data_IF_661245874326
#
_entry.id   IF_661245874326
#
_cell.length_a   1.000
_cell.length_b   1.000
_cell.length_c   1.000
_cell.angle_alpha   90.00
_cell.angle_beta   90.00
_cell.angle_gamma   90.00
#
_symmetry.space_group_name_H-M   'P 1'
#
loop_
_entity.id
_entity.type
_entity.pdbx_description
1 polymer ?
#
# COMPACT_ATOMS: atom_id res chain seq x y z
N UNK A 1 31.71 -21.24 -8.39
CA UNK A 1 31.19 -21.14 -9.86
C UNK A 1 30.34 -20.22 -9.81
N UNK A 2 31.01 -19.03 -11.02
CA UNK A 2 29.39 -17.96 -11.31
C UNK A 2 28.78 -18.75 -12.43
N UNK A 3 27.59 -18.60 -11.87
CA UNK A 3 26.36 -18.95 -12.59
C UNK A 3 26.23 -18.37 -14.09
N UNK A 4 25.64 -18.95 -14.90
CA UNK A 4 25.45 -18.51 -16.56
C UNK A 4 24.20 -16.96 -16.35
N UNK A 5 24.72 -16.17 -16.68
CA UNK A 5 24.52 -14.49 -17.28
C UNK A 5 24.01 -14.67 -19.01
N UNK A 6 23.01 -13.29 -19.18
CA UNK A 6 22.52 -13.48 -20.50
C UNK A 6 23.90 -12.36 -20.65
N UNK A 7 23.87 -12.82 -22.08
CA UNK A 7 24.94 -12.07 -23.20
C UNK A 7 25.08 -10.45 -23.23
N UNK A 8 25.94 -9.98 -22.87
CA UNK A 8 26.44 -8.68 -22.40
C UNK A 8 25.56 -7.55 -23.68
N UNK A 9 26.17 -7.90 -24.82
CA UNK A 9 24.74 -6.87 -26.04
C UNK A 9 23.58 -7.35 -25.47
N UNK A 10 22.66 -8.18 -24.89
CA UNK A 10 21.29 -8.36 -24.19
C UNK A 10 21.26 -7.72 -22.89
N UNK A 11 22.03 -7.42 -22.47
CA UNK A 11 21.92 -6.90 -21.04
C UNK A 11 21.93 -5.25 -20.93
N UNK A 12 22.55 -5.02 -22.24
CA UNK A 12 22.99 -3.56 -22.59
C UNK A 12 21.66 -2.74 -23.97
N UNK A 13 21.01 -3.77 -23.77
CA UNK A 13 20.06 -2.98 -24.51
C UNK A 13 18.98 -2.05 -23.87
N UNK A 14 18.40 -0.82 -24.20
CA UNK A 14 17.49 -0.32 -23.47
C UNK A 14 16.41 -0.88 -23.27
N UNK A 15 15.57 -1.96 -23.37
CA UNK A 15 14.77 -2.45 -22.40
C UNK A 15 15.05 -3.27 -21.33
N UNK A 16 16.39 -3.38 -20.78
CA UNK A 16 16.78 -4.12 -20.02
C UNK A 16 16.58 -3.38 -18.51
N UNK A 17 16.94 -2.24 -18.70
CA UNK A 17 16.69 -0.99 -17.52
C UNK A 17 14.96 -1.29 -17.11
N UNK A 18 14.39 -0.92 -18.11
CA UNK A 18 13.05 -1.03 -18.59
C UNK A 18 12.63 -2.25 -17.57
N UNK A 19 12.73 -3.09 -18.03
CA UNK A 19 12.15 -4.54 -17.43
C UNK A 19 12.53 -4.64 -15.73
N UNK A 20 13.67 -4.54 -15.96
CA UNK A 20 14.08 -4.80 -14.31
C UNK A 20 13.55 -3.15 -13.50
N UNK A 21 12.63 -2.60 -13.94
CA UNK A 21 12.15 -1.49 -13.25
C UNK A 21 11.09 -1.51 -13.02
N UNK A 22 10.32 -2.16 -14.09
CA UNK A 22 8.63 -3.01 -14.18
C UNK A 22 8.51 -4.43 -13.33
N UNK A 23 10.27 -5.06 -13.47
CA UNK A 23 9.82 -6.64 -12.63
C UNK A 23 9.82 -5.91 -10.98
N UNK A 24 11.00 -4.85 -10.63
CA UNK A 24 11.01 -4.36 -9.49
C UNK A 24 9.78 -3.68 -8.92
N UNK A 25 9.46 -2.77 -9.66
CA UNK A 25 7.97 -2.27 -9.38
C UNK A 25 6.47 -3.89 -8.87
N UNK A 26 7.18 -4.49 -9.62
CA UNK A 26 5.69 -5.63 -9.58
C UNK A 26 6.32 -6.25 -8.33
N UNK A 27 6.75 -6.71 -7.99
CA UNK A 27 7.91 -7.08 -6.43
C UNK A 27 7.37 -6.15 -5.64
N UNK A 28 7.68 -4.74 -5.89
CA UNK A 28 6.85 -3.88 -4.45
C UNK A 28 5.97 -4.29 -4.26
N UNK A 29 4.88 -3.99 -5.70
CA UNK A 29 3.12 -3.79 -5.50
C UNK A 29 2.77 -4.98 -4.91
N UNK A 30 3.45 -6.26 -4.93
CA UNK A 30 2.71 -7.52 -4.11
C UNK A 30 3.36 -7.29 -2.85
N UNK A 31 4.36 -7.16 -2.64
CA UNK A 31 4.75 -6.33 -0.49
C UNK A 31 3.51 -5.66 -0.40
N UNK A 32 3.11 -4.75 -1.12
CA UNK A 32 2.28 -3.54 -0.42
C UNK A 32 0.58 -3.88 -0.60
N UNK A 33 0.35 -4.58 -1.45
CA UNK A 33 -0.85 -5.77 -1.45
C UNK A 33 -0.40 -6.89 -0.58
N UNK A 34 0.38 -7.48 -0.02
CA UNK A 34 -0.12 -8.40 0.96
C UNK A 34 0.07 -8.00 2.32
N UNK A 35 0.41 -6.69 2.76
CA UNK A 35 0.33 -5.93 3.38
C UNK A 35 -0.79 -5.39 3.94
N UNK A 36 -1.68 -4.68 2.86
CA UNK A 36 -2.59 -4.18 2.81
C UNK A 36 -3.83 -5.21 3.35
N UNK A 37 -3.86 -6.64 2.43
CA UNK A 37 -4.64 -7.31 2.75
C UNK A 37 -4.71 -7.96 4.30
N UNK A 38 -3.40 -8.24 4.77
CA UNK A 38 -3.08 -8.74 5.95
C UNK A 38 -3.83 -7.65 7.26
N UNK A 39 -4.01 -6.19 6.92
CA UNK A 39 -4.21 -5.28 7.84
C UNK A 39 -6.49 -4.69 7.96
N UNK A 40 -5.90 -5.58 6.56
CA UNK A 40 -7.86 -5.41 6.26
C UNK A 40 -8.23 -6.83 7.10
N UNK A 41 -7.72 -7.68 6.69
CA UNK A 41 -7.83 -9.17 7.36
C UNK A 41 -7.88 -8.87 8.67
N UNK A 42 -7.28 -8.58 9.53
CA UNK A 42 -6.89 -8.35 10.97
C UNK A 42 -8.43 -7.25 11.65
N UNK A 43 -8.33 -6.54 10.57
CA UNK A 43 -9.88 -5.11 11.03
C UNK A 43 -11.22 -6.15 10.60
N UNK A 44 -10.78 -7.40 9.69
CA UNK A 44 -12.05 -8.08 9.89
C UNK A 44 -12.58 -8.98 10.66
N UNK A 45 -11.79 -9.29 11.56
CA UNK A 45 -12.15 -10.55 12.56
C UNK A 45 -13.22 -9.63 13.47
N UNK A 46 -13.23 -8.44 13.32
CA UNK A 46 -15.07 -7.89 14.28
C UNK A 46 -15.91 -7.78 13.44
N UNK A 47 -16.07 -8.94 12.05
CA UNK A 47 -17.30 -8.48 11.50
C UNK A 47 -17.81 -10.24 12.30
N UNK A 48 -17.41 -10.90 12.86
CA UNK A 48 -17.32 -12.58 13.17
C UNK A 48 -17.85 -12.11 14.69
N UNK A 49 -19.27 -12.03 15.07
CA UNK A 49 -19.89 -12.28 15.99
C UNK A 49 -19.00 -13.08 17.50
N UNK A 50 -18.62 -14.09 17.28
CA UNK A 50 -17.81 -15.11 17.94
C UNK A 50 -16.44 -14.46 18.30
N UNK A 51 -15.97 -14.25 17.58
CA UNK A 51 -14.39 -13.41 17.53
C UNK A 51 -14.18 -12.35 18.20
N UNK A 52 -15.43 -11.21 17.94
CA UNK A 52 -15.66 -10.08 18.68
C UNK A 52 -16.26 -10.41 20.23
N UNK A 53 -17.04 -11.28 20.44
CA UNK A 53 -17.21 -11.37 21.60
C UNK A 53 -16.15 -11.91 22.61
N UNK A 54 -15.58 -12.64 22.14
CA UNK A 54 -13.80 -13.18 22.71
C UNK A 54 -13.07 -12.44 22.38
N UNK A 55 -12.71 -11.27 22.02
CA UNK A 55 -11.69 -10.14 22.29
C UNK A 55 -12.38 -8.86 23.23
N UNK A 56 -13.92 -8.82 23.06
CA UNK A 56 -14.62 -8.11 24.32
C UNK A 56 -14.64 -8.27 25.68
N UNK A 57 -14.29 -9.90 25.17
CA UNK A 57 -14.78 -10.31 26.83
C UNK A 57 -13.81 -10.07 28.19
N UNK A 58 -14.56 -9.16 29.22
CA UNK A 58 -14.60 -8.76 30.21
C UNK A 58 -13.19 -8.98 31.03
N UNK A 59 -13.33 -10.10 31.79
CA UNK A 59 -12.70 -10.56 32.61
C UNK A 59 -10.92 -10.74 32.06
N UNK A 60 -11.30 -10.52 30.07
CA UNK A 60 -9.71 -10.89 29.76
C UNK A 60 -9.39 -10.22 28.82
N UNK A 61 -9.42 -9.09 29.39
CA UNK A 61 -8.92 -7.21 28.97
C UNK A 61 -7.52 -7.74 27.87
N UNK A 62 -6.46 -8.91 28.02
CA UNK A 62 -5.62 -8.78 27.05
C UNK A 62 -5.75 -9.31 25.57
N UNK A 63 -7.50 -10.13 25.67
CA UNK A 63 -7.38 -10.33 24.17
C UNK A 63 -7.94 -9.24 23.44
N UNK A 64 -8.05 -8.06 23.74
CA UNK A 64 -8.34 -6.53 23.03
C UNK A 64 -6.90 -6.28 22.89
N UNK A 65 -5.93 -6.05 23.81
CA UNK A 65 -4.66 -5.30 23.80
C UNK A 65 -4.12 -6.50 22.36
N UNK A 66 -4.19 -7.72 22.94
CA UNK A 66 -3.38 -8.16 21.56
C UNK A 66 -3.77 -8.28 20.48
N UNK A 67 -5.54 -8.31 20.62
CA UNK A 67 -6.04 -7.74 19.25
C UNK A 67 -5.49 -6.67 18.40
N UNK A 68 -5.26 -5.02 19.34
CA UNK A 68 -5.21 -3.59 19.06
C UNK A 68 -3.08 -4.21 18.23
N UNK A 69 -2.74 -4.71 19.38
CA UNK A 69 -0.95 -4.78 18.86
C UNK A 69 -0.96 -5.49 17.53
N UNK A 70 -1.64 -6.57 17.35
CA UNK A 70 -1.82 -6.93 16.14
C UNK A 70 -2.31 -6.18 14.74
N UNK A 71 -3.31 -5.37 15.19
CA UNK A 71 -3.69 -4.18 14.17
C UNK A 71 -2.65 -3.27 14.17
N UNK A 72 -1.94 -2.27 14.94
CA UNK A 72 -1.05 -1.37 15.29
C UNK A 72 0.15 -1.88 14.43
N UNK A 73 0.97 -3.31 14.88
CA UNK A 73 1.94 -3.80 13.66
C UNK A 73 1.58 -4.05 12.33
N UNK A 74 0.53 -4.60 11.93
CA UNK A 74 0.39 -4.54 10.43
C UNK A 74 -0.08 -3.42 9.51
N UNK A 75 -0.74 -1.82 10.77
CA UNK A 75 -0.79 -0.64 10.08
C UNK A 75 0.65 0.39 9.96
N UNK A 76 1.78 -0.38 10.57
CA UNK A 76 2.99 -0.12 10.53
C UNK A 76 3.58 -0.44 9.11
N UNK A 77 3.44 -2.25 8.88
CA UNK A 77 3.88 -2.69 7.77
C UNK A 77 3.52 -2.14 6.51
N UNK A 78 2.45 -1.85 6.50
CA UNK A 78 1.38 -1.47 5.55
C UNK A 78 1.65 0.13 5.27
N UNK A 79 2.19 1.40 5.93
CA UNK A 79 2.52 2.33 5.95
C UNK A 79 4.07 2.56 5.44
N UNK A 80 4.77 1.58 5.86
CA UNK A 80 6.21 1.77 5.43
C UNK A 80 6.18 1.30 3.90
N UNK A 81 4.95 0.26 3.59
CA UNK A 81 4.94 -0.43 2.24
C UNK A 81 4.48 0.58 1.11
N UNK A 82 3.56 1.30 1.62
CA UNK A 82 2.83 2.93 1.07
C UNK A 82 4.25 3.65 0.50
N UNK A 83 4.85 4.18 1.84
CA UNK A 83 6.29 4.94 1.73
C UNK A 83 7.40 4.10 0.56
N UNK A 84 7.62 3.00 0.79
CA UNK A 84 8.63 2.53 -0.27
C UNK A 84 7.96 2.46 -1.79
N UNK A 85 6.69 2.42 -1.89
CA UNK A 85 6.57 2.77 -2.99
C UNK A 85 6.41 4.01 -3.75
N UNK A 86 6.38 5.29 -2.99
CA UNK A 86 6.32 6.03 -3.36
C UNK A 86 7.63 6.76 -3.35
N UNK A 87 8.77 6.18 -2.80
CA UNK A 87 10.07 6.18 -3.23
C UNK A 87 10.62 5.61 -4.34
N UNK A 88 10.01 4.32 -4.62
CA UNK A 88 10.53 3.77 -5.71
C UNK A 88 9.64 4.40 -7.25
N UNK A 89 8.60 4.87 -6.95
CA UNK A 89 7.99 6.08 -8.05
C UNK A 89 8.46 7.66 -8.60
N UNK A 90 9.53 7.95 -7.08
CA UNK A 90 10.19 8.73 -7.23
C UNK A 90 11.93 8.41 -7.97
N UNK A 91 11.85 7.29 -7.72
CA UNK A 91 13.17 6.71 -8.28
C UNK A 91 13.00 6.40 -10.00
N UNK A 92 11.96 6.22 -10.23
CA UNK A 92 11.73 5.94 -11.65
C UNK A 92 11.11 7.08 -12.50
N UNK A 93 10.55 8.47 -11.78
CA UNK A 93 10.88 9.76 -12.02
C UNK A 93 12.49 10.56 -12.65
N UNK A 94 13.38 9.72 -11.57
CA UNK A 94 14.51 10.39 -11.33
C UNK A 94 15.50 9.31 -12.30
N UNK A 95 15.41 8.62 -12.79
CA UNK A 95 15.66 7.66 -13.95
C UNK A 95 15.97 8.43 -15.47
N UNK A 96 14.99 9.08 -15.31
CA UNK A 96 14.75 9.34 -16.49
C UNK A 96 13.90 8.12 -17.57
N UNK A 97 13.35 7.28 -17.24
CA UNK A 97 12.53 6.58 -18.12
C UNK A 97 10.74 7.07 -17.80
N UNK A 98 10.21 8.11 -17.04
CA UNK A 98 9.19 8.38 -17.07
C UNK A 98 9.51 9.95 -17.75
N UNK A 99 9.48 9.92 -19.22
CA UNK A 99 9.44 11.37 -19.65
C UNK A 99 7.93 12.15 -20.75
N UNK A 100 8.02 13.03 -21.49
CA UNK A 100 7.54 13.01 -22.77
C UNK A 100 5.58 13.06 -22.28
N UNK A 101 5.01 12.29 -22.82
CA UNK A 101 4.08 12.45 -22.73
C UNK A 101 3.10 11.08 -21.18
N UNK A 102 4.13 10.71 -20.83
CA UNK A 102 4.15 9.52 -19.91
C UNK A 102 4.07 10.40 -18.23
N UNK A 103 5.37 11.34 -18.62
CA UNK A 103 5.59 12.31 -17.62
C UNK A 103 4.62 13.33 -17.14
N UNK A 104 3.46 13.67 -18.54
CA UNK A 104 2.67 14.47 -17.83
C UNK A 104 1.53 14.18 -17.44
N UNK A 105 1.03 12.44 -17.94
CA UNK A 105 -0.07 11.96 -17.73
C UNK A 105 0.10 11.30 -16.15
N UNK A 106 1.56 10.91 -15.47
CA UNK A 106 2.14 10.60 -14.38
C UNK A 106 1.75 11.93 -13.24
N UNK A 107 2.02 12.67 -13.80
CA UNK A 107 2.30 14.06 -13.24
C UNK A 107 0.62 14.25 -12.04
N UNK A 108 0.00 14.66 -13.64
CA UNK A 108 -2.02 14.90 -13.70
C UNK A 108 -2.60 13.63 -12.51
N UNK A 109 -1.81 12.32 -13.05
CA UNK A 109 -2.75 11.13 -12.11
C UNK A 109 -2.32 11.42 -10.23
N UNK A 110 -0.98 11.14 -10.03
CA UNK A 110 -0.59 11.82 -9.09
C UNK A 110 -1.44 13.28 -8.39
N UNK A 111 -2.12 14.19 -8.91
CA UNK A 111 -2.28 15.26 -8.56
C UNK A 111 -3.78 15.16 -8.17
N UNK A 112 -4.38 14.29 -9.01
CA UNK A 112 -5.91 13.93 -8.76
C UNK A 112 -5.34 12.61 -7.54
N UNK A 113 -5.19 11.31 -7.52
CA UNK A 113 -5.06 10.37 -6.99
C UNK A 113 -4.63 10.56 -5.16
N UNK A 114 -3.45 11.73 -5.07
CA UNK A 114 -2.44 11.50 -4.16
C UNK A 114 -2.38 13.29 -3.54
N UNK A 115 -1.78 14.07 -4.32
CA UNK A 115 -0.78 15.28 -3.82
C UNK A 115 -2.14 15.55 -2.63
N UNK A 116 -3.41 15.82 -3.04
CA UNK A 116 -4.52 16.35 -1.89
C UNK A 116 -5.21 15.58 -0.69
N UNK A 117 -4.94 13.71 -1.28
CA UNK A 117 -5.72 13.40 -0.98
C UNK A 117 -5.27 13.02 1.14
N UNK A 118 -5.81 13.09 1.60
CA UNK A 118 -5.73 13.38 3.13
C UNK A 118 -4.89 11.80 3.47
N UNK A 119 -5.65 11.00 3.36
CA UNK A 119 -5.90 9.70 3.91
C UNK A 119 -3.77 8.83 3.55
N UNK A 120 -3.47 9.52 1.97
CA UNK A 120 -2.35 9.24 1.24
C UNK A 120 -0.97 10.35 2.36
N UNK A 121 -1.76 11.37 2.20
CA UNK A 121 -0.78 12.19 3.18
C UNK A 121 -0.53 12.00 4.67
N UNK A 122 -1.64 11.75 5.35
CA UNK A 122 -1.58 10.92 6.87
C UNK A 122 -0.79 9.55 6.52
N UNK A 123 -0.88 9.02 5.67
CA UNK A 123 -0.11 7.08 6.05
C UNK A 123 1.23 7.38 5.94
N UNK A 124 1.81 8.61 4.93
CA UNK A 124 3.48 8.91 4.60
C UNK A 124 3.76 9.77 6.16
N UNK A 125 2.59 10.32 6.44
CA UNK A 125 3.45 10.86 7.85
C UNK A 125 3.31 9.84 9.03
N UNK A 126 2.65 9.20 8.83
CA UNK A 126 2.08 8.12 10.18
C UNK A 126 3.43 7.21 10.18
N UNK A 127 4.03 6.72 9.40
CA UNK A 127 4.99 6.12 9.22
C UNK A 127 6.13 7.21 9.84
N UNK A 128 6.20 8.10 9.62
CA UNK A 128 7.57 8.78 10.25
C UNK A 128 7.30 8.90 11.65
N UNK A 129 6.14 9.30 11.72
CA UNK A 129 5.78 9.32 13.25
C UNK A 129 5.64 7.86 14.44
N UNK A 130 5.72 6.77 13.88
CA UNK A 130 6.10 5.47 14.42
C UNK A 130 7.14 5.35 14.64
N UNK A 131 8.23 5.64 13.30
CA UNK A 131 9.60 4.83 13.45
C UNK A 131 10.29 6.27 14.62
N UNK A 132 9.90 7.77 14.89
CA UNK A 132 10.46 8.64 15.43
C UNK A 132 9.92 8.90 16.87
N UNK A 133 8.44 8.65 17.33
CA UNK A 133 8.27 8.73 18.42
C UNK A 133 7.67 7.58 19.03
N UNK A 134 6.08 6.74 18.60
CA UNK A 134 5.76 5.94 18.84
C UNK A 134 4.39 5.57 18.16
N UNK A 135 3.97 4.41 18.62
CA UNK A 135 2.89 3.81 17.90
C UNK A 135 1.60 4.37 18.24
N UNK A 136 0.66 4.62 16.95
CA UNK A 136 -0.61 5.64 17.18
C UNK A 136 -1.30 4.45 18.29
N UNK A 137 -1.84 5.83 19.17
CA UNK A 137 -3.33 5.22 19.58
C UNK A 137 -4.55 4.77 19.00
N UNK A 138 -4.55 2.83 19.32
CA UNK A 138 -6.00 2.56 18.47
C UNK A 138 -6.50 2.56 19.93
N UNK A 139 -7.83 2.44 19.06
CA UNK A 139 -9.29 2.57 20.46
C UNK A 139 -9.83 1.04 19.34
N UNK A 140 -10.21 -0.22 20.07
CA UNK A 140 -11.55 -0.83 19.01
C UNK A 140 -12.93 0.27 19.90
N UNK A 141 -13.68 0.46 19.05
CA UNK A 141 -15.15 1.33 19.54
C UNK A 141 -15.73 0.02 19.07
N UNK A 142 -17.17 -0.49 20.23
CA UNK A 142 -18.76 -1.05 19.88
C UNK A 142 -19.85 -0.25 19.96
N UNK A 143 -20.51 -0.30 18.68
CA UNK A 143 -21.77 0.14 18.50
C UNK A 143 -22.62 -0.84 18.63
N UNK A 144 -23.86 -0.62 19.51
CA UNK A 144 -24.83 -1.31 19.62
C UNK A 144 -25.95 -0.43 19.02
N UNK A 145 -26.70 -0.90 17.75
CA UNK A 145 -27.87 0.15 17.23
C UNK A 145 -28.83 -1.20 16.57
N UNK A 146 -30.14 -0.33 16.39
CA UNK A 146 -31.50 -1.57 16.03
C UNK A 146 -31.08 -1.46 13.95
N UNK A 147 -31.12 -2.82 13.44
CA UNK A 147 -31.01 -2.67 11.69
C UNK A 147 -31.63 -2.03 11.25
N UNK A 148 -32.76 -1.13 11.73
CA UNK A 148 -33.56 -0.32 10.31
C UNK A 148 -34.16 0.99 11.26
N UNK A 149 -33.44 1.05 12.58
CA UNK A 149 -33.51 2.14 13.88
C UNK A 149 -35.46 2.38 14.63
N UNK A 150 -35.76 1.01 13.88
CA UNK A 150 -37.02 1.05 14.72
C UNK A 150 -37.09 0.32 15.59
N UNK A 151 -38.46 0.22 16.44
CA UNK A 151 -38.24 -0.01 17.78
C UNK A 151 -38.62 -1.83 18.36
N UNK A 152 -39.19 -2.26 16.81
CA UNK A 152 -39.12 -4.07 16.25
C UNK A 152 -37.71 -4.19 16.30
N UNK A 153 -37.22 -3.67 15.19
CA UNK A 153 -36.07 -4.41 14.48
C UNK A 153 -34.73 -4.89 15.77
N UNK A 154 -34.25 -6.30 15.28
CA UNK A 154 -33.23 -6.79 16.12
C UNK A 154 -31.89 -5.92 16.09
N UNK A 155 -31.27 -5.84 17.35
CA UNK A 155 -30.14 -5.31 17.13
C UNK A 155 -29.08 -5.76 16.69
N UNK A 156 -28.46 -4.68 16.46
CA UNK A 156 -26.98 -5.32 15.47
C UNK A 156 -25.83 -4.34 16.09
N UNK A 157 -24.80 -5.48 16.26
CA UNK A 157 -23.37 -4.97 16.95
C UNK A 157 -22.66 -5.01 16.12
N UNK A 158 -21.82 -4.06 16.04
CA UNK A 158 -20.56 -3.61 15.08
C UNK A 158 -19.63 -2.96 16.11
N UNK A 159 -18.15 -3.47 15.40
CA UNK A 159 -17.06 -3.58 15.93
C UNK A 159 -16.15 -2.77 15.09
N UNK A 160 -15.46 -1.49 15.58
CA UNK A 160 -14.16 -1.06 14.47
C UNK A 160 -13.22 -0.40 15.42
N UNK A 161 -12.13 -0.03 14.60
CA UNK A 161 -10.84 0.04 15.08
C UNK A 161 -10.52 1.31 14.77
N UNK A 162 -10.64 2.51 15.21
CA UNK A 162 -9.94 4.21 15.29
C UNK A 162 -8.62 4.15 15.72
N UNK A 163 -7.90 5.40 14.95
CA UNK A 163 -6.73 5.63 15.44
C UNK A 163 -7.19 7.01 15.98
N UNK A 164 -6.21 7.35 17.26
CA UNK A 164 -6.61 8.72 17.68
C UNK A 164 -5.41 9.61 17.00
N UNK A 165 -6.22 10.56 16.39
CA UNK A 165 -5.06 11.52 15.73
C UNK A 165 -4.42 12.82 16.49
N UNK A 166 -5.26 13.04 17.39
CA UNK A 166 -5.30 14.73 18.85
C UNK A 166 -3.71 14.73 18.88
N UNK A 167 -3.11 13.62 19.15
CA UNK A 167 -1.90 13.40 19.91
C UNK A 167 -0.94 13.37 18.96
N UNK A 168 -1.28 13.08 17.66
CA UNK A 168 -0.52 12.95 16.36
C UNK A 168 -0.43 14.58 15.70
N UNK A 169 -0.82 15.39 16.07
CA UNK A 169 -1.29 16.79 15.03
C UNK A 169 0.20 17.60 15.77
N UNK A 170 0.50 17.46 16.94
CA UNK A 170 1.82 18.26 17.26
C UNK A 170 3.07 17.90 16.54
N UNK A 171 3.38 16.57 15.82
CA UNK A 171 4.13 16.06 15.09
C UNK A 171 4.78 16.82 14.30
N UNK A 172 5.87 17.18 13.72
CA UNK A 172 6.80 18.24 12.64
C UNK A 172 6.52 17.59 11.78
N UNK A 173 6.87 16.13 10.97
CA UNK A 173 6.30 15.29 10.07
C UNK A 173 5.58 15.16 9.38
N UNK A 174 4.32 15.87 10.36
CA UNK A 174 3.10 16.54 8.88
C UNK A 174 2.67 17.51 9.01
N UNK A 175 2.45 17.64 7.66
CA UNK A 175 2.07 18.95 6.32
C UNK A 175 1.22 19.22 7.53
N UNK A 176 0.77 20.68 7.56
CA UNK A 176 -0.72 21.57 7.30
C UNK A 176 -1.74 20.91 7.12
N UNK A 177 -1.82 20.34 5.91
CA UNK A 177 -3.26 19.96 5.27
C UNK A 177 -3.44 18.68 6.01
N UNK A 178 -2.64 17.79 6.47
CA UNK A 178 -2.62 16.86 7.32
C UNK A 178 -3.22 17.31 8.75
N UNK A 179 -2.08 17.93 9.34
CA UNK A 179 -2.65 18.42 10.18
C UNK A 179 -4.11 19.41 10.53
N UNK A 180 -4.64 19.87 9.97
CA UNK A 180 -6.09 20.26 9.86
C UNK A 180 -6.75 19.35 9.71
N UNK A 181 -6.87 18.32 8.36
CA UNK A 181 -7.54 17.17 8.61
C UNK A 181 -7.72 16.36 10.08
N UNK A 182 -6.60 16.08 10.12
CA UNK A 182 -6.80 15.29 11.58
C UNK A 182 -7.34 15.77 12.79
N UNK A 183 -7.74 17.24 13.04
CA UNK A 183 -7.64 18.25 13.81
C UNK A 183 -9.73 17.71 14.02
N UNK A 184 -10.12 17.45 12.46
CA UNK A 184 -11.48 17.45 11.82
C UNK A 184 -11.67 16.54 12.29
N UNK A 185 -11.28 15.07 12.26
CA UNK A 185 -11.33 13.54 12.31
C UNK A 185 -10.47 13.02 13.68
N UNK A 186 -10.84 13.79 14.87
CA UNK A 186 -9.64 13.39 15.52
C UNK A 186 -9.73 11.57 15.47
N UNK A 187 -11.08 11.11 15.24
CA UNK A 187 -10.50 9.64 15.59
C UNK A 187 -10.76 8.74 14.04
N UNK A 188 -9.86 8.06 13.56
CA UNK A 188 -9.84 7.80 11.99
C UNK A 188 -10.62 6.39 11.88
N UNK A 189 -11.29 5.98 11.61
CA UNK A 189 -11.77 4.47 10.91
C UNK A 189 -10.61 3.96 10.36
N UNK A 190 -10.29 3.36 10.76
CA UNK A 190 -8.88 2.64 9.88
C UNK A 190 -9.69 1.63 8.78
N UNK A 191 -10.77 0.98 8.84
CA UNK A 191 -11.92 0.17 7.59
C UNK A 191 -12.20 1.26 7.20
N UNK A 192 -12.95 2.23 7.41
CA UNK A 192 -13.68 2.98 6.24
C UNK A 192 -12.34 3.60 5.41
N UNK A 193 -11.56 4.32 5.75
CA UNK A 193 -10.54 5.58 5.33
C UNK A 193 -9.48 4.72 4.59
N UNK A 194 -9.54 3.29 4.94
CA UNK A 194 -8.30 2.56 4.08
C UNK A 194 -9.37 1.71 3.03
N UNK A 195 -10.55 1.71 2.60
CA UNK A 195 -11.02 0.87 1.79
C UNK A 195 -10.95 1.84 0.65
N UNK A 196 -11.27 3.26 0.57
CA UNK A 196 -11.71 3.81 -0.04
C UNK A 196 -9.80 4.11 -1.00
N UNK A 197 -9.10 4.34 -0.10
CA UNK A 197 -7.52 4.29 -0.50
C UNK A 197 -7.20 3.31 -1.29
N UNK A 198 -7.39 2.45 -0.53
CA UNK A 198 -6.79 1.38 -1.72
C UNK A 198 -6.97 0.69 -3.11
N UNK A 199 -8.61 1.05 -3.08
CA UNK A 199 -9.19 0.99 -4.63
C UNK A 199 -8.11 2.28 -5.24
N UNK A 200 -8.06 3.87 -4.71
CA UNK A 200 -7.26 4.61 -5.52
C UNK A 200 -5.89 4.22 -5.80
N UNK A 201 -5.75 3.33 -4.75
CA UNK A 201 -3.73 2.98 -4.68
C UNK A 201 -3.83 2.01 -6.16
N UNK A 202 -4.81 1.29 -5.81
CA UNK A 202 -4.84 0.06 -7.27
C UNK A 202 -4.87 0.59 -8.18
N UNK A 203 -6.00 1.53 -8.96
CA UNK A 203 -6.60 1.96 -10.05
C UNK A 203 -5.14 2.76 -10.56
N UNK A 204 -3.92 3.26 -9.88
CA UNK A 204 -3.53 4.36 -10.24
C UNK A 204 -1.95 3.11 -10.51
N UNK A 205 -2.06 2.14 -9.65
CA UNK A 205 -0.89 1.06 -10.26
C UNK A 205 -0.98 0.53 -10.95
N UNK A 206 -2.13 -0.31 -11.52
CA UNK A 206 -2.99 -0.75 -12.60
C UNK A 206 -2.14 0.20 -14.10
N UNK A 207 -3.02 1.56 -13.89
CA UNK A 207 -2.73 1.99 -14.84
C UNK A 207 -1.72 2.45 -15.71
N UNK A 208 -0.47 2.62 -14.05
CA UNK A 208 0.68 3.21 -14.32
C UNK A 208 1.60 2.50 -15.13
N UNK A 209 0.95 0.62 -14.80
CA UNK A 209 2.21 -0.24 -15.05
C UNK A 209 1.93 -0.39 -16.79
N UNK A 210 0.45 -0.25 -17.38
CA UNK A 210 0.32 -0.21 -18.59
C UNK A 210 0.72 0.82 -19.42
N UNK A 211 0.62 1.88 -19.01
CA UNK A 211 1.21 2.86 -19.37
C UNK A 211 2.69 3.05 -19.47
N UNK A 212 3.21 2.83 -18.57
CA UNK A 212 4.58 2.33 -18.89
C UNK A 212 5.01 1.73 -19.83
N UNK A 213 4.70 0.45 -19.69
CA UNK A 213 4.71 -0.66 -20.92
C UNK A 213 4.34 -0.05 -22.65
N UNK A 214 3.47 0.46 -22.41
CA UNK A 214 2.61 0.91 -23.83
C UNK A 214 3.99 2.36 -24.22
N UNK A 215 4.40 2.92 -23.14
CA UNK A 215 4.74 4.01 -23.88
C UNK A 215 6.82 3.51 -24.07
N UNK A 216 7.03 2.59 -23.71
CA UNK A 216 8.13 1.22 -23.66
C UNK A 216 8.40 0.73 -24.81
N UNK A 217 7.20 0.06 -25.31
CA UNK A 217 7.01 -1.12 -26.41
C UNK A 217 8.28 -1.36 -27.17
N UNK A 218 8.52 -0.68 -27.85
CA UNK A 218 9.27 -1.02 -28.50
C UNK A 218 10.78 -1.55 -28.37
N UNK A 219 11.52 -0.80 -26.99
CA UNK A 219 12.25 -1.14 -26.41
C UNK A 219 12.64 -2.41 -25.38
N UNK A 220 10.96 -2.77 -24.47
CA UNK A 220 10.65 -3.83 -24.37
C UNK A 220 10.63 -4.79 -24.76
N UNK A 221 9.72 -4.69 -26.16
CA UNK A 221 10.21 -5.98 -26.94
C UNK A 221 11.02 -6.42 -27.98
N UNK A 222 11.82 -5.42 -28.31
CA UNK A 222 13.23 -5.84 -28.69
C UNK A 222 14.10 -6.54 -27.85
N UNK A 223 14.40 -6.43 -26.27
CA UNK A 223 14.96 -6.92 -25.39
C UNK A 223 14.62 -8.10 -24.78
N UNK A 224 12.94 -8.41 -25.13
CA UNK A 224 11.70 -9.19 -24.39
C UNK A 224 12.35 -10.61 -25.79
N UNK A 225 12.36 -10.52 -27.14
CA UNK A 225 13.14 -11.13 -27.96
C UNK A 225 14.31 -11.50 -27.97
N UNK A 226 15.20 -10.75 -27.90
CA UNK A 226 16.75 -11.19 -27.98
C UNK A 226 17.01 -12.01 -26.41
N UNK A 227 16.23 -11.51 -25.10
CA UNK A 227 16.61 -11.97 -23.99
C UNK A 227 15.79 -13.75 -24.02
N UNK A 228 14.96 -14.03 -24.80
CA UNK A 228 14.02 -15.41 -25.15
C UNK A 228 15.04 -15.77 -26.03
N UNK A 229 15.95 -15.11 -27.08
CA UNK A 229 16.49 -16.20 -28.34
C UNK A 229 17.82 -16.82 -27.27
N UNK A 230 18.49 -15.55 -26.29
CA UNK A 230 20.02 -15.83 -25.47
C UNK A 230 19.19 -17.51 -24.58
N UNK A 231 18.13 -17.15 -23.80
CA UNK A 231 17.37 -18.46 -23.14
C UNK A 231 17.26 -19.70 -23.87
N UNK A 232 16.95 -19.83 -25.03
CA UNK A 232 16.66 -20.99 -25.99
C UNK A 232 18.06 -21.07 -26.40
N UNK A 233 19.01 -20.55 -26.94
CA UNK A 233 20.48 -20.73 -27.28
C UNK A 233 21.06 -21.63 -26.24
N UNK A 234 20.95 -20.91 -24.97
CA UNK A 234 21.68 -22.12 -23.92
C UNK A 234 21.34 -23.43 -24.02
N UNK A 235 19.74 -23.79 -23.88
CA UNK A 235 19.16 -25.01 -23.68
C UNK A 235 19.03 -25.70 -25.11
N UNK A 236 19.66 -25.41 -25.93
CA UNK A 236 19.38 -25.94 -27.61
C UNK A 236 20.48 -26.86 -27.70
N UNK A 237 21.72 -26.45 -27.13
CA UNK A 237 22.83 -27.00 -27.40
C UNK A 237 23.21 -28.95 -25.95
N UNK A 238 23.59 -29.52 -26.70
CA UNK A 238 23.68 -30.97 -25.84
C UNK A 238 25.13 -30.31 -24.50
N UNK A 239 24.66 -30.67 -23.39
CA UNK A 239 25.69 -31.05 -22.59
C UNK A 239 26.49 -32.26 -22.54
N UNK A 240 27.94 -31.11 -23.19
CA UNK A 240 29.04 -32.14 -23.83
C UNK A 240 29.95 -32.22 -22.07
#
# INVERSE_FOLDING_TARGET
>A
MAGWQLPEEVRQMPGSSLFDSLHQLARLLRILRANAEDLVRELARLDDVDTMLAIWKRDEPQQLENYLDGVERRLYNFAAAVHSRVDYYRVLVNSGHIDGALATEYRRRCDVAFTNEPVHLWLLGLRGYMLHYRLPRSLARMNLSRQDGTVSSPFVMRSHVTVMTVEMVNYSGFKSRTKHWMRENPEIDLREELSGYLVRLDEFDQWFGRAFVEHHAIALEAYLAAREEAIRSRFSYPLD
#
